data_IF_285130288947
#
_entry.id   IF_285130288947
#
_cell.length_a   1.000
_cell.length_b   1.000
_cell.length_c   1.000
_cell.angle_alpha   90.00
_cell.angle_beta   90.00
_cell.angle_gamma   90.00
#
_symmetry.space_group_name_H-M   'P 1'
#
loop_
_entity.id
_entity.type
_entity.pdbx_description
1 polymer ?
#
# COMPACT_ATOMS: atom_id res chain seq x y z
N UNK A 1 27.99 10.51 18.18
CA UNK A 1 26.51 11.11 18.45
C UNK A 1 26.01 12.24 17.11
N UNK A 2 24.84 11.38 16.69
CA UNK A 2 24.13 12.22 15.61
C UNK A 2 23.43 13.33 15.70
N UNK A 3 23.76 14.41 15.60
CA UNK A 3 22.75 15.54 15.30
C UNK A 3 21.43 15.23 14.64
N UNK A 4 20.48 14.99 15.27
CA UNK A 4 19.43 15.49 14.32
C UNK A 4 18.60 16.47 13.71
N UNK A 5 19.03 16.79 12.74
CA UNK A 5 19.02 18.18 12.07
C UNK A 5 17.04 17.90 11.68
N UNK A 6 16.05 18.59 12.08
CA UNK A 6 15.05 18.97 11.57
C UNK A 6 14.69 19.91 10.33
N UNK A 7 14.08 19.31 9.39
CA UNK A 7 13.69 20.48 8.42
C UNK A 7 12.25 20.50 7.97
N UNK A 8 12.01 21.35 7.50
CA UNK A 8 10.46 21.89 7.36
C UNK A 8 10.44 21.42 5.70
N UNK A 9 9.67 20.42 5.12
CA UNK A 9 9.67 20.31 3.75
C UNK A 9 8.59 21.39 3.45
N UNK A 10 9.37 22.86 2.36
CA UNK A 10 8.55 23.59 2.09
C UNK A 10 7.66 23.29 0.22
N UNK A 11 6.89 22.24 0.32
CA UNK A 11 6.13 21.95 -1.01
C UNK A 11 4.97 23.00 -1.72
N UNK A 12 5.56 23.01 -2.87
CA UNK A 12 4.62 23.56 -3.91
C UNK A 12 2.74 23.00 -3.98
N UNK A 13 1.87 23.58 -4.05
CA UNK A 13 0.77 22.79 -4.55
C UNK A 13 0.70 21.84 -5.32
N UNK A 14 1.47 21.42 -6.31
CA UNK A 14 1.68 20.40 -7.15
C UNK A 14 2.59 19.50 -6.45
N UNK A 15 3.57 19.39 -5.38
CA UNK A 15 4.25 18.68 -4.72
C UNK A 15 3.33 18.00 -3.37
N UNK A 16 2.80 18.64 -3.09
CA UNK A 16 1.31 18.01 -1.68
C UNK A 16 0.83 17.26 -2.30
N UNK A 17 0.18 17.56 -3.62
CA UNK A 17 -1.10 16.67 -4.44
C UNK A 17 -0.06 15.19 -4.41
N UNK A 18 1.13 15.40 -4.95
CA UNK A 18 1.72 14.20 -5.26
C UNK A 18 2.66 13.51 -4.05
N UNK A 19 2.65 14.00 -3.20
CA UNK A 19 2.76 13.83 -2.06
C UNK A 19 1.20 12.57 -1.37
N UNK A 20 0.87 13.10 -1.44
CA UNK A 20 -0.63 12.79 -0.75
C UNK A 20 -1.26 11.46 -1.66
N UNK A 21 -1.40 11.83 -3.20
CA UNK A 21 -1.23 10.68 -4.20
C UNK A 21 -0.43 9.67 -3.87
N UNK A 22 0.98 9.38 -3.07
CA UNK A 22 1.90 8.37 -2.68
C UNK A 22 1.50 8.01 -1.87
N UNK A 23 1.17 8.66 -0.67
CA UNK A 23 0.57 7.91 0.40
C UNK A 23 -0.34 7.34 0.81
N UNK A 24 -1.02 7.86 -0.42
CA UNK A 24 -2.73 7.00 -0.22
C UNK A 24 -2.53 5.36 -1.05
N UNK A 25 -1.99 5.91 -2.04
CA UNK A 25 -1.23 4.42 -2.28
C UNK A 25 -0.59 3.67 -1.86
N UNK A 26 0.32 4.19 -1.05
CA UNK A 26 1.41 3.31 -0.28
C UNK A 26 0.45 2.36 0.74
N UNK A 27 -0.54 2.78 1.36
CA UNK A 27 -1.89 2.97 2.30
C UNK A 27 -2.87 1.94 1.48
N UNK A 28 -2.60 2.23 0.29
CA UNK A 28 -4.12 0.80 -0.58
C UNK A 28 -2.84 -0.50 -0.57
N UNK A 29 -2.07 0.05 -1.38
CA UNK A 29 -1.43 -1.27 -1.62
C UNK A 29 -1.06 -2.16 -0.58
N UNK A 30 -0.74 -1.85 0.46
CA UNK A 30 -0.10 -2.08 1.87
C UNK A 30 -1.40 -2.94 2.52
N UNK A 31 -2.26 -2.15 2.39
CA UNK A 31 -3.92 -3.14 2.83
C UNK A 31 -4.33 -3.99 1.91
N UNK A 32 -4.07 -4.00 0.75
CA UNK A 32 -4.42 -4.87 -0.46
C UNK A 32 -4.01 -6.19 0.21
N UNK A 33 -2.74 -5.92 0.13
CA UNK A 33 -1.32 -7.35 0.24
C UNK A 33 -1.88 -7.78 1.20
N UNK A 34 -2.11 -7.06 2.38
CA UNK A 34 -2.72 -7.48 4.04
C UNK A 34 -3.27 -8.38 3.77
N UNK A 35 -4.40 -8.18 3.06
CA UNK A 35 -5.94 -8.70 2.98
C UNK A 35 -5.55 -10.39 2.25
N UNK A 36 -4.84 -10.09 0.97
CA UNK A 36 -4.17 -11.01 0.40
C UNK A 36 -3.56 -12.12 0.91
N UNK A 37 -2.35 -12.12 1.78
CA UNK A 37 -1.57 -12.61 2.18
C UNK A 37 -2.66 -13.61 3.35
N UNK A 38 -3.18 -12.68 4.26
CA UNK A 38 -4.78 -13.16 5.19
C UNK A 38 -5.44 -13.86 4.98
N UNK A 39 -5.92 -14.08 3.09
CA UNK A 39 -6.84 -15.14 2.56
C UNK A 39 -6.06 -15.85 2.41
N UNK A 40 -4.22 -16.07 1.78
CA UNK A 40 -3.69 -17.64 1.69
C UNK A 40 -3.28 -18.26 3.01
N UNK A 41 -3.04 -17.86 3.67
CA UNK A 41 -2.92 -18.16 4.97
C UNK A 41 -4.19 -18.74 5.84
N UNK A 42 -5.25 -18.38 5.44
CA UNK A 42 -6.90 -19.29 5.74
C UNK A 42 -7.20 -20.19 5.42
N UNK A 43 -6.27 -20.20 3.94
CA UNK A 43 -6.45 -21.33 3.03
C UNK A 43 -5.63 -21.95 3.30
N UNK A 44 -4.37 -22.10 4.50
CA UNK A 44 -3.36 -23.07 3.80
C UNK A 44 -1.87 -22.91 3.41
N UNK A 45 -2.37 -21.66 2.13
CA UNK A 45 -0.96 -21.79 1.35
C UNK A 45 0.10 -20.86 2.48
N UNK A 46 1.60 -20.98 2.47
CA UNK A 46 2.00 -19.90 2.41
C UNK A 46 2.69 -19.06 1.62
N UNK A 47 2.30 -18.22 1.74
CA UNK A 47 3.00 -16.90 0.97
C UNK A 47 4.31 -16.12 1.43
N UNK A 48 5.45 -15.67 0.44
CA UNK A 48 6.21 -15.06 1.00
C UNK A 48 6.03 -13.79 0.93
N UNK A 49 6.22 -13.04 2.16
CA UNK A 49 6.35 -11.69 2.48
C UNK A 49 7.28 -11.01 2.27
N UNK A 50 8.16 -11.80 1.51
CA UNK A 50 9.37 -10.82 0.99
C UNK A 50 8.71 -9.69 -0.05
N UNK A 51 9.53 -8.82 -0.26
CA UNK A 51 9.14 -7.23 -0.80
C UNK A 51 9.18 -7.79 -2.26
N UNK A 52 10.12 -8.60 -3.04
CA UNK A 52 10.71 -9.09 -4.18
C UNK A 52 9.32 -9.78 -4.77
N UNK A 53 8.24 -10.69 -4.10
CA UNK A 53 7.61 -11.39 -4.46
C UNK A 53 6.38 -10.48 -4.13
N UNK A 54 6.21 -9.94 -2.91
CA UNK A 54 4.63 -9.06 -3.22
C UNK A 54 5.14 -7.70 -4.35
N UNK A 55 5.86 -7.13 -4.49
CA UNK A 55 6.06 -6.45 -5.56
C UNK A 55 5.26 -7.00 -6.77
N UNK A 56 6.07 -8.72 -7.03
CA UNK A 56 5.80 -9.31 -7.95
C UNK A 56 4.10 -9.41 -8.43
N UNK A 57 3.98 -10.02 -7.57
CA UNK A 57 2.37 -9.94 -6.92
C UNK A 57 1.59 -9.19 -7.31
N UNK A 58 2.17 -7.71 -6.58
CA UNK A 58 0.84 -6.41 -7.45
C UNK A 58 1.19 -5.70 -8.60
N UNK A 59 2.40 -6.29 -9.19
CA UNK A 59 2.28 -5.84 -10.89
C UNK A 59 1.38 -6.83 -11.78
N UNK A 60 1.19 -7.78 -11.12
CA UNK A 60 0.21 -8.70 -11.90
C UNK A 60 -1.12 -8.52 -12.11
N UNK A 61 -1.36 -7.88 -10.82
CA UNK A 61 -3.05 -7.29 -10.30
C UNK A 61 -3.83 -6.26 -10.37
N UNK A 62 -2.33 -4.64 -10.17
CA UNK A 62 -2.49 -3.56 -10.28
C UNK A 62 -3.49 -3.43 -10.89
N UNK A 63 -3.73 -3.52 -12.52
CA UNK A 63 -4.40 -3.24 -12.88
C UNK A 63 -6.05 -2.89 -12.90
N UNK A 64 -6.32 -4.33 -12.83
CA UNK A 64 -7.58 -5.09 -12.01
C UNK A 64 -8.34 -3.97 -10.60
N UNK A 65 -7.18 -4.34 -9.56
CA UNK A 65 -6.77 -3.74 -8.29
C UNK A 65 -7.69 -2.12 -8.71
N UNK A 66 -7.00 -1.62 -9.54
CA UNK A 66 -7.04 -0.17 -9.52
C UNK A 66 -8.26 0.68 -10.47
N UNK A 67 -8.97 -0.29 -11.37
CA UNK A 67 -10.20 -0.49 -11.68
C UNK A 67 -11.53 -0.73 -10.69
N UNK A 68 -11.14 -1.60 -9.87
CA UNK A 68 -11.69 -2.41 -8.57
C UNK A 68 -11.97 -1.33 -7.15
N UNK A 69 -11.94 0.31 -7.71
CA UNK A 69 -12.75 1.10 -6.55
C UNK A 69 -13.97 1.10 -6.36
N UNK A 70 -14.75 0.28 -6.51
CA UNK A 70 -16.28 -0.01 -5.33
C UNK A 70 -16.12 -1.06 -4.05
N UNK A 71 -16.32 -0.20 -3.42
CA UNK A 71 -16.76 -0.29 -1.98
C UNK A 71 -16.42 -2.21 -1.59
N UNK A 72 -15.84 -2.54 -0.58
CA UNK A 72 -16.20 -3.68 0.67
C UNK A 72 -16.05 -2.41 1.54
N UNK A 73 -17.14 -2.40 2.09
CA UNK A 73 -17.17 -1.89 3.51
C UNK A 73 -17.00 -2.87 4.57
N UNK A 74 -15.86 -2.41 5.18
CA UNK A 74 -15.44 -3.18 6.60
C UNK A 74 -16.07 -2.85 7.48
N UNK A 75 -17.56 -3.17 7.87
CA UNK A 75 -17.24 -2.10 9.45
C UNK A 75 -16.34 -2.54 9.92
N UNK A 76 -15.63 -2.07 10.85
CA UNK A 76 -14.92 -2.29 11.98
C UNK A 76 -16.09 -2.06 12.75
N UNK A 77 -16.29 -2.65 13.62
CA UNK A 77 -16.87 -2.84 15.12
C UNK A 77 -16.46 -1.85 16.02
#
# INVERSE_FOLDING_TARGET
MHKGVKIALDPSPVQIVLLRKHAGTARFVYNHLLAYIQEEYDKGNKVSTNFYQLRKHWNSVKAEAACRCQVKNVQIR
#
